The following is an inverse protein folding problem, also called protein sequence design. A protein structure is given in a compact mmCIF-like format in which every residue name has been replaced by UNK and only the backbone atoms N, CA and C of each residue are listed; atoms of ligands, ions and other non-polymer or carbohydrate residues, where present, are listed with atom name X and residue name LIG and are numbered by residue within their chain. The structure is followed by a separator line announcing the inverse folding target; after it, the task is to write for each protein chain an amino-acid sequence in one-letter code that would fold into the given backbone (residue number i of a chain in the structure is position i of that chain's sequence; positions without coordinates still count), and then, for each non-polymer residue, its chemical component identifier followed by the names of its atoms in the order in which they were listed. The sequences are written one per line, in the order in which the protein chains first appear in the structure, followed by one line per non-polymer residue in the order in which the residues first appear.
data_IF_448088068002
#
_entry.id   IF_448088068002
#
_cell.length_a   1.000
_cell.length_b   1.000
_cell.length_c   1.000
_cell.angle_alpha   90.00
_cell.angle_beta   90.00
_cell.angle_gamma   90.00
#
_symmetry.space_group_name_H-M   'P 1'
#
loop_
_entity.id
_entity.type
_entity.pdbx_description
1 polymer ?
#
# COMPACT_ATOMS: atom_id res chain seq x y z
N UNK A 1 34.38 -2.09 -10.84
CA UNK A 1 33.70 -3.39 -10.25
C UNK A 1 32.94 -3.13 -9.49
N UNK A 2 33.65 -3.19 -8.15
CA UNK A 2 32.94 -3.15 -6.93
C UNK A 2 32.23 -2.00 -6.93
N UNK A 3 32.47 -1.17 -7.25
CA UNK A 3 32.02 0.00 -6.93
C UNK A 3 30.78 0.25 -7.62
N UNK A 4 30.48 0.11 -8.80
CA UNK A 4 29.38 -0.36 -9.67
C UNK A 4 28.47 -1.47 -9.03
N UNK A 5 28.96 -1.94 -8.56
CA UNK A 5 27.98 -3.27 -7.64
C UNK A 5 27.67 -2.68 -6.70
N UNK A 6 28.24 -1.68 -5.87
CA UNK A 6 27.96 -1.22 -4.69
C UNK A 6 26.46 -0.07 -4.72
N UNK A 7 27.56 0.63 -5.73
CA UNK A 7 26.34 1.79 -6.46
C UNK A 7 24.61 1.26 -6.81
N UNK A 8 24.81 -0.13 -7.33
CA UNK A 8 23.29 -0.34 -8.13
C UNK A 8 22.85 -1.30 -6.85
N UNK A 9 23.30 -1.82 -5.98
CA UNK A 9 22.52 -2.60 -4.59
C UNK A 9 21.99 -1.52 -3.75
N UNK A 10 22.89 -0.16 -3.53
CA UNK A 10 22.55 1.38 -2.95
C UNK A 10 21.20 1.27 -3.65
N UNK A 11 21.55 2.17 -4.83
CA UNK A 11 20.14 2.07 -5.41
C UNK A 11 18.82 1.39 -5.30
N UNK A 12 19.29 -0.20 -5.36
CA UNK A 12 18.24 -1.14 -4.94
C UNK A 12 17.39 -0.89 -4.15
N UNK A 13 17.73 -1.05 -2.74
CA UNK A 13 17.91 -1.10 -1.16
C UNK A 13 17.33 0.50 -1.19
N UNK A 14 17.62 1.66 -1.64
CA UNK A 14 16.72 3.06 -1.52
C UNK A 14 15.47 3.11 -2.07
N UNK A 15 15.59 2.49 -3.10
CA UNK A 15 13.94 2.70 -4.14
C UNK A 15 13.31 1.74 -3.11
N UNK A 16 13.95 0.60 -3.03
CA UNK A 16 12.73 -0.35 -2.56
C UNK A 16 12.34 -0.03 -0.67
N UNK A 17 13.18 0.55 0.03
CA UNK A 17 12.90 0.84 1.44
C UNK A 17 11.97 1.93 1.98
N UNK A 18 12.36 2.90 0.58
CA UNK A 18 12.18 4.49 0.52
C UNK A 18 10.67 4.56 -0.50
N UNK A 19 9.87 2.97 -0.90
CA UNK A 19 9.20 3.38 -2.20
C UNK A 19 8.13 3.81 -1.36
N UNK A 20 7.25 3.76 -0.23
CA UNK A 20 6.28 4.50 0.08
C UNK A 20 6.51 5.61 0.05
N UNK A 21 7.71 6.47 0.66
CA UNK A 21 8.12 7.84 0.59
C UNK A 21 7.48 8.39 -0.98
N UNK A 22 8.51 7.74 -1.56
CA UNK A 22 8.53 8.56 -2.97
C UNK A 22 7.01 8.41 -4.02
N UNK A 23 6.74 7.54 -3.30
CA UNK A 23 5.28 6.92 -3.72
C UNK A 23 4.42 8.08 -3.64
N UNK A 24 4.22 8.68 -2.59
CA UNK A 24 3.72 9.82 -1.84
C UNK A 24 4.09 11.18 -3.06
N UNK A 25 5.20 11.02 -4.02
CA UNK A 25 5.51 12.11 -4.18
C UNK A 25 5.83 11.91 -5.97
N UNK A 26 4.92 10.95 -6.29
CA UNK A 26 5.00 10.64 -8.04
C UNK A 26 3.93 11.29 -7.89
N UNK A 27 4.04 11.61 -9.83
CA UNK A 27 2.92 12.79 -10.32
C UNK A 27 1.94 11.07 -10.65
N UNK A 28 0.87 11.06 -10.16
CA UNK A 28 -0.36 10.04 -10.52
C UNK A 28 -1.43 10.57 -11.13
N UNK A 29 -2.41 9.61 -11.51
CA UNK A 29 -3.74 9.79 -11.72
C UNK A 29 -4.95 9.63 -10.79
N UNK A 30 -5.70 10.13 -10.68
CA UNK A 30 -6.44 10.29 -8.91
C UNK A 30 -6.91 8.67 -9.58
N UNK A 31 -7.05 8.28 -8.06
CA UNK A 31 -7.60 7.31 -8.06
C UNK A 31 -6.87 5.88 -7.75
N UNK A 32 -5.46 6.48 -8.65
CA UNK A 32 -4.42 5.27 -8.39
C UNK A 32 -3.83 5.12 -7.00
N UNK A 33 -3.65 5.72 -6.24
CA UNK A 33 -3.19 5.39 -4.97
C UNK A 33 -2.00 4.72 -4.92
N UNK A 34 -0.61 5.39 -5.36
CA UNK A 34 0.82 4.78 -5.37
C UNK A 34 1.08 4.31 -3.75
N UNK A 35 1.39 5.58 -2.96
CA UNK A 35 1.97 5.28 -1.72
C UNK A 35 1.19 4.01 -1.02
N UNK A 36 -0.45 3.50 -1.09
CA UNK A 36 -0.72 2.55 -0.22
C UNK A 36 -0.75 1.26 -1.38
N UNK A 37 -0.43 1.05 -2.45
CA UNK A 37 0.12 0.37 -3.35
C UNK A 37 1.45 -0.09 -3.21
N UNK A 38 2.61 0.63 -3.19
CA UNK A 38 3.62 0.56 -2.96
C UNK A 38 4.49 -0.37 -1.09
N UNK A 39 3.27 0.13 -0.49
CA UNK A 39 3.42 -0.19 1.21
C UNK A 39 2.92 -1.74 0.96
N UNK A 40 2.20 -1.97 0.05
CA UNK A 40 1.38 -3.34 0.29
C UNK A 40 2.12 -4.52 -0.66
N UNK A 41 2.94 -4.04 -1.81
CA UNK A 41 3.79 -4.90 -2.64
C UNK A 41 5.10 -4.98 -1.86
N UNK A 42 5.62 -3.82 -1.37
CA UNK A 42 7.00 -3.91 -1.10
C UNK A 42 7.20 -4.08 0.79
N UNK A 43 6.19 -4.74 1.39
CA UNK A 43 5.80 -4.61 3.13
C UNK A 43 7.00 -5.38 3.44
N UNK A 44 7.42 -6.23 2.90
CA UNK A 44 8.94 -7.45 2.84
C UNK A 44 9.77 -5.98 3.06
N UNK A 45 9.85 -4.95 2.19
CA UNK A 45 11.11 -4.10 2.64
C UNK A 45 10.99 -2.81 3.25
N UNK A 46 9.92 -2.27 3.12
CA UNK A 46 9.23 -1.47 3.70
C UNK A 46 9.31 -1.29 5.22
N UNK A 47 9.15 -0.15 5.71
CA UNK A 47 9.52 0.31 7.98
C UNK A 47 8.06 -0.25 8.00
N UNK A 48 7.73 -1.19 8.47
CA UNK A 48 6.61 -1.32 9.30
C UNK A 48 6.75 -1.11 11.09
N UNK A 49 6.41 0.58 11.11
CA UNK A 49 6.58 0.75 12.77
C UNK A 49 5.28 -0.17 13.56
N UNK A 50 5.93 -0.15 14.82
CA UNK A 50 4.98 -0.70 16.04
C UNK A 50 4.12 0.59 16.31
N UNK A 51 2.87 0.40 15.80
CA UNK A 51 2.12 1.76 15.94
C UNK A 51 0.54 0.87 16.83
N UNK A 52 0.10 1.39 18.11
CA UNK A 52 -0.51 0.59 18.68
C UNK A 52 -2.18 0.50 17.86
N UNK A 53 -3.13 -0.66 17.90
CA UNK A 53 -4.17 -1.09 17.28
C UNK A 53 -3.81 -0.93 15.53
N UNK A 54 -2.37 -1.23 15.52
CA UNK A 54 -2.10 -1.87 14.28
C UNK A 54 -1.40 -3.07 14.20
N UNK A 55 -1.53 -4.01 13.20
CA UNK A 55 -0.38 -5.36 13.38
C UNK A 55 -0.27 -5.42 11.94
N UNK A 56 0.54 -6.15 11.89
CA UNK A 56 1.04 -6.92 10.18
C UNK A 56 1.62 -8.44 10.08
N UNK A 57 1.10 -8.63 8.95
CA UNK A 57 1.42 -10.38 9.01
C UNK A 57 2.16 -10.73 7.24
N UNK A 58 2.81 -10.97 7.26
CA UNK A 58 3.65 -11.63 5.64
C UNK A 58 3.67 -12.88 5.69
N UNK A 59 2.82 -14.04 6.21
CA UNK A 59 3.14 -15.32 5.97
C UNK A 59 1.64 -15.41 4.64
N UNK A 60 2.15 -15.81 3.70
CA UNK A 60 1.70 -16.01 2.68
C UNK A 60 1.14 -14.93 2.21
N UNK A 61 0.50 -14.01 2.68
CA UNK A 61 0.36 -12.60 1.82
C UNK A 61 0.98 -11.67 2.75
N UNK A 62 0.18 -10.37 1.91
CA UNK A 62 0.99 -8.96 3.01
C UNK A 62 -0.50 -8.62 3.53
N UNK A 63 -0.92 -8.08 5.09
CA UNK A 63 -1.50 -7.96 5.35
C UNK A 63 -1.62 -6.88 6.98
N UNK A 64 -2.28 -5.52 6.70
CA UNK A 64 -2.40 -4.66 8.03
C UNK A 64 -3.65 -4.82 8.08
N UNK A 65 -3.49 -4.68 9.90
CA UNK A 65 -5.30 -4.79 10.11
C UNK A 65 -5.03 -3.81 11.44
N UNK A 66 -5.83 -3.00 11.15
CA UNK A 66 -6.08 -2.13 12.11
C UNK A 66 -7.31 -2.19 13.06
N UNK A 67 -7.11 -2.24 14.38
CA UNK A 67 -8.30 -1.97 15.54
C UNK A 67 -8.21 -0.50 16.12
N UNK A 68 -9.77 -0.26 16.30
CA UNK A 68 -9.81 0.80 16.89
C UNK A 68 -11.29 1.04 17.40
N UNK A 69 -11.02 1.07 18.91
CA UNK A 69 -12.13 0.54 19.67
C UNK A 69 -12.92 -1.02 19.16
N UNK A 70 -13.67 -0.86 18.96
CA UNK A 70 -14.17 -2.70 18.72
C UNK A 70 -14.45 -2.84 16.88
N UNK A 71 -13.62 -1.88 16.36
CA UNK A 71 -13.87 -1.46 14.85
C UNK A 71 -12.40 -2.49 14.20
N UNK A 72 -12.77 -3.37 13.37
CA UNK A 72 -11.23 -4.11 12.84
C UNK A 72 -11.73 -3.94 11.39
N UNK A 73 -10.44 -3.38 10.60
CA UNK A 73 -10.17 -3.22 9.54
C UNK A 73 -8.87 -3.85 8.90
N UNK A 74 -9.16 -4.68 7.84
CA UNK A 74 -7.54 -5.16 6.95
C UNK A 74 -7.46 -5.37 5.70
N UNK A 75 -6.79 -4.71 5.35
CA UNK A 75 -5.81 -4.70 3.89
C UNK A 75 -4.93 -5.70 3.77
N UNK A 76 -5.04 -6.62 2.78
CA UNK A 76 -4.50 -7.93 2.64
C UNK A 76 -4.04 -7.24 0.79
N UNK A 77 -2.83 -8.22 0.44
CA UNK A 77 -2.30 -8.02 -0.55
C UNK A 77 -1.67 -9.34 -1.02
N UNK A 78 -2.70 -10.09 -1.63
CA UNK A 78 -1.96 -11.48 -2.49
C UNK A 78 -1.71 -11.44 -3.82
N UNK A 79 -0.45 -11.79 -4.22
CA UNK A 79 -0.19 -11.99 -5.85
C UNK A 79 -0.22 -10.14 -6.75
N UNK A 80 -1.16 -9.80 -7.56
CA UNK A 80 -1.40 -8.66 -7.76
C UNK A 80 -3.29 -8.36 -7.14
N UNK A 81 -3.94 -8.83 -6.00
CA UNK A 81 -5.01 -8.36 -5.65
C UNK A 81 -4.97 -7.81 -4.72
N UNK A 82 -5.73 -6.62 -3.97
CA UNK A 82 -6.01 -6.37 -3.14
C UNK A 82 -7.77 -6.66 -2.31
N UNK A 83 -7.29 -6.87 -1.42
CA UNK A 83 -8.75 -7.07 -0.70
C UNK A 83 -8.80 -6.87 0.32
N UNK A 84 -10.27 -5.85 0.90
CA UNK A 84 -10.24 -4.88 2.01
C UNK A 84 -11.44 -5.35 2.46
N UNK A 85 -11.55 -5.59 4.11
CA UNK A 85 -12.29 -6.12 4.88
C UNK A 85 -12.80 -4.60 5.58
N UNK A 86 -13.94 -4.17 5.08
CA UNK A 86 -13.52 -2.75 6.27
C UNK A 86 -14.67 -2.86 7.18
N UNK A 87 -14.36 -1.99 8.56
CA UNK A 87 -15.15 -2.24 9.94
C UNK A 87 -16.46 -2.28 9.81
N UNK A 88 -17.35 -2.57 8.67
CA UNK A 88 -18.71 -3.22 8.67
C UNK A 88 -18.85 -4.46 8.56
N UNK A 89 -17.69 -4.55 8.05
CA UNK A 89 -17.76 -6.32 7.72
C UNK A 89 -17.42 -6.83 6.31
N UNK A 90 -18.21 -5.71 5.27
CA UNK A 90 -18.35 -5.71 3.87
C UNK A 90 -16.55 -5.70 3.56
N UNK A 91 -16.60 -6.72 1.91
CA UNK A 91 -15.26 -7.22 1.75
C UNK A 91 -15.23 -6.77 0.09
N UNK A 92 -13.92 -5.93 -0.09
CA UNK A 92 -14.36 -5.29 -1.31
C UNK A 92 -12.70 -5.84 -1.87
N UNK A 93 -12.81 -6.07 -3.52
CA UNK A 93 -11.55 -6.79 -4.26
C UNK A 93 -11.19 -5.82 -5.59
N UNK A 94 -10.18 -5.72 -5.19
CA UNK A 94 -9.41 -4.51 -6.44
C UNK A 94 -8.66 -5.14 -6.73
N UNK A 95 -8.05 -4.66 -8.52
CA UNK A 95 -6.65 -5.35 -8.61
C UNK A 95 -5.46 -4.02 -8.31
N UNK A 96 -4.04 -4.30 -8.40
CA UNK A 96 -2.99 -3.49 -7.77
C UNK A 96 -3.51 -2.02 -8.89
N UNK A 97 -3.74 -1.88 -9.75
CA UNK A 97 -3.94 -0.43 -10.28
C UNK A 97 -5.70 0.68 -9.60
N UNK A 98 -5.97 -0.27 -8.71
CA UNK A 98 -7.23 0.18 -7.60
C UNK A 98 -8.31 0.09 -8.47
N UNK A 99 -8.38 -0.73 -9.54
CA UNK A 99 -9.62 -0.93 -10.51
C UNK A 99 -10.86 -2.02 -9.88
N UNK A 100 -12.05 -1.60 -9.25
CA UNK A 100 -13.01 -2.43 -8.70
C UNK A 100 -13.05 -3.72 -9.35
N UNK A 101 -13.01 -4.63 -9.00
CA UNK A 101 -13.94 -6.18 -9.53
C UNK A 101 -15.42 -6.70 -8.94
N UNK A 102 -15.29 -6.44 -7.38
CA UNK A 102 -16.83 -6.49 -6.98
C UNK A 102 -16.33 -6.60 -5.40
N UNK A 103 -17.74 -5.86 -4.76
CA UNK A 103 -18.09 -6.05 -3.58
C UNK A 103 -18.88 -6.93 -2.59
N UNK A 104 -18.65 -7.43 -1.51
CA UNK A 104 -20.28 -8.10 -0.88
C UNK A 104 -20.11 -7.23 0.42
N UNK A 105 -21.10 -8.07 1.39
CA UNK A 105 -21.41 -7.74 2.32
C UNK A 105 -21.11 -8.92 3.34
N UNK A 106 -21.69 -9.01 4.68
CA UNK A 106 -20.84 -10.10 5.26
C UNK A 106 -22.21 -11.62 4.98
N UNK A 107 -22.90 -11.16 4.29
CA UNK A 107 -23.41 -12.57 3.93
C UNK A 107 -23.33 -13.04 2.35
N UNK A 108 -21.83 -12.70 2.00
CA UNK A 108 -21.88 -12.99 0.53
C UNK A 108 -22.75 -12.43 -0.58
N UNK A 109 -23.86 -11.46 -0.44
CA UNK A 109 -24.66 -10.69 -1.44
C UNK A 109 -23.40 -9.33 -2.10
N UNK A 110 -23.80 -9.40 -3.41
CA UNK A 110 -23.11 -8.47 -4.28
C UNK A 110 -23.98 -6.81 -3.29
N UNK A 111 -23.30 -5.56 -3.30
CA UNK A 111 -23.42 -4.53 -2.74
C UNK A 111 -22.59 -3.54 -4.25
N UNK A 112 -23.57 -2.22 -3.75
CA UNK A 112 -22.95 -1.50 -4.88
C UNK A 112 -22.34 -0.47 -3.72
N UNK A 113 -20.92 -0.10 -4.15
CA UNK A 113 -20.91 1.23 -3.18
C UNK A 113 -19.92 2.25 -3.95
N UNK A 114 -19.76 3.26 -3.27
CA UNK A 114 -18.47 4.50 -4.06
C UNK A 114 -17.40 4.30 -4.27
N UNK A 115 -16.81 3.80 -4.95
CA UNK A 115 -15.25 3.52 -5.02
C UNK A 115 -14.52 4.76 -4.22
N UNK A 116 -14.44 5.62 -4.21
CA UNK A 116 -13.81 6.91 -3.50
C UNK A 116 -14.34 6.61 -2.10
N UNK A 117 -15.38 6.35 -1.81
CA UNK A 117 -15.58 6.17 0.09
C UNK A 117 -14.73 5.10 0.29
N UNK A 118 -14.83 3.61 -0.53
CA UNK A 118 -13.94 2.75 0.19
C UNK A 118 -12.23 2.93 0.28
N UNK A 119 -11.68 3.91 -0.95
CA UNK A 119 -10.78 4.01 -0.97
C UNK A 119 -9.99 5.00 0.45
N UNK A 120 -11.10 5.88 0.91
CA UNK A 120 -10.92 6.43 1.69
C UNK A 120 -10.68 5.74 2.97
N UNK A 121 -11.79 4.84 3.27
CA UNK A 121 -11.83 3.59 4.47
C UNK A 121 -10.23 3.34 4.62
N UNK A 122 -9.86 2.67 2.76
CA UNK A 122 -7.85 2.09 2.89
C UNK A 122 -7.27 3.15 3.84
N UNK A 123 -7.31 3.93 3.06
CA UNK A 123 -6.28 5.04 3.75
C UNK A 123 -6.21 5.30 4.88
N UNK A 124 -7.39 5.79 5.78
CA UNK A 124 -7.61 5.78 7.17
C UNK A 124 -6.88 4.38 7.84
N UNK A 125 -7.06 3.63 7.07
CA UNK A 125 -6.78 2.48 8.19
C UNK A 125 -4.78 1.68 7.82
N UNK A 126 -4.37 2.17 6.56
CA UNK A 126 -2.91 2.54 6.54
C UNK A 126 -2.01 4.04 6.68
N UNK A 127 -3.11 4.80 6.73
CA UNK A 127 -2.57 6.22 6.80
C UNK A 127 -1.24 6.38 7.84
N UNK A 128 -1.82 5.66 9.38
CA UNK A 128 -0.26 5.46 10.30
C UNK A 128 0.91 5.35 9.34
N UNK A 129 1.03 4.07 9.15
CA UNK A 129 1.67 3.39 8.26
C UNK A 129 2.62 4.19 7.83
N UNK A 130 1.90 4.67 6.88
CA UNK A 130 2.79 5.82 5.44
C UNK A 130 3.30 7.60 6.49
N UNK A 131 3.01 8.02 7.28
CA UNK A 131 3.06 8.84 7.86
C UNK A 131 4.03 8.38 8.55
N UNK A 132 4.48 7.43 8.93
CA UNK A 132 5.70 6.71 10.12
C UNK A 132 7.09 6.53 8.59
N UNK A 133 7.10 6.57 7.14
CA UNK A 133 7.66 6.42 6.64
C UNK A 133 9.05 7.17 6.78
N UNK A 134 10.12 6.64 7.23
CA UNK A 134 11.69 7.31 7.08
C UNK A 134 11.53 8.37 5.70
N UNK A 135 12.41 9.38 5.33
CA UNK A 135 12.92 10.22 4.33
C UNK A 135 14.03 9.55 4.05
N UNK A 136 14.30 9.58 2.95
CA UNK A 136 15.68 8.97 2.47
C UNK A 136 16.65 10.45 2.74
N UNK A 137 18.00 9.64 2.42
CA UNK A 137 19.24 10.97 3.28
C UNK A 137 19.44 11.15 2.08
N UNK A 138 19.55 10.17 1.03
CA UNK A 138 19.56 10.15 -0.43
C UNK A 138 18.45 10.32 -1.23
N UNK A 139 18.15 11.49 -1.66
CA UNK A 139 16.37 11.37 -2.40
C UNK A 139 16.86 10.88 -4.21
N UNK A 140 16.70 9.61 -4.29
CA UNK A 140 16.27 9.07 -5.67
C UNK A 140 14.90 9.07 -6.28
N UNK A 141 14.03 10.19 -5.84
CA UNK A 141 12.76 10.58 -6.19
C UNK A 141 12.52 10.81 -7.97
N UNK A 142 13.81 11.29 -8.45
CA UNK A 142 13.61 11.45 -9.82
C UNK A 142 13.45 10.00 -10.41
N UNK A 143 14.61 9.20 -10.37
CA UNK A 143 14.75 7.47 -10.36
C UNK A 143 13.13 7.22 -10.26
N UNK A 144 12.63 7.06 -9.04
CA UNK A 144 11.94 6.12 -8.83
C UNK A 144 10.47 6.55 -9.34
N UNK A 145 10.26 7.81 -10.15
CA UNK A 145 9.37 8.32 -10.91
C UNK A 145 9.37 7.77 -12.28
N UNK A 146 10.37 7.98 -12.66
CA UNK A 146 11.23 7.39 -14.24
C UNK A 146 11.07 6.15 -14.42
N UNK A 147 11.17 5.21 -13.29
CA UNK A 147 11.02 3.75 -13.12
C UNK A 147 9.09 3.46 -13.03
N UNK A 148 8.46 4.23 -12.24
CA UNK A 148 6.92 3.93 -11.57
C UNK A 148 5.82 4.62 -12.25
N UNK A 149 6.70 5.68 -13.16
CA UNK A 149 5.09 6.99 -13.33
C UNK A 149 4.39 6.12 -14.53
N UNK A 150 4.54 4.85 -15.08
CA UNK A 150 3.79 4.69 -16.35
C UNK A 150 2.99 3.89 -15.29
N UNK A 151 3.10 3.46 -14.23
CA UNK A 151 2.10 2.23 -13.63
C UNK A 151 0.90 3.30 -13.04
N UNK A 152 0.66 4.16 -13.12
CA UNK A 152 0.16 5.62 -12.05
C UNK A 152 -0.55 6.08 -12.88
N UNK A 153 -0.59 6.70 -14.55
CA UNK A 153 -0.99 7.92 -15.17
C UNK A 153 -1.99 7.00 -15.71
#
# INVERSE_FOLDING_TARGET
LYTVLGMSLFTFFNLKYHSVYYAQHIPHKEGTEPDIIMLMENMGWAYTPEIDGISYDDDGSYAITREKGTKTSILDFSGDTLFFISASGNGYLFNRNFSNQYALDEHYHTIKYKQRTVQKEIRETVQPVIDAQPKPLINLQWLFNLIYQSRFN
#
